data_IF_274516837688
#
_entry.id   IF_274516837688
#
_cell.length_a   1.000
_cell.length_b   1.000
_cell.length_c   1.000
_cell.angle_alpha   90.00
_cell.angle_beta   90.00
_cell.angle_gamma   90.00
#
_symmetry.space_group_name_H-M   'P 1'
#
loop_
_entity.id
_entity.type
_entity.pdbx_description
1 polymer ?
2 non-polymer ?
3 non-polymer ?
4 non-polymer ?
5 water ?
#
# COMPACT_ATOMS: atom_id res chain seq x y z
N UNK A 1 3.49 8.27 13.94
CA UNK A 1 4.42 7.70 12.86
C UNK A 1 4.62 6.24 13.16
N UNK A 2 5.05 5.54 12.14
CA UNK A 2 5.42 4.17 12.32
C UNK A 2 6.75 4.00 11.63
N UNK A 3 7.45 2.95 12.06
CA UNK A 3 8.81 2.70 11.64
C UNK A 3 9.02 1.23 11.29
N UNK A 4 9.92 0.98 10.32
CA UNK A 4 10.36 -0.40 10.00
C UNK A 4 11.83 -0.37 9.61
N UNK A 5 12.65 -1.29 10.22
CA UNK A 5 14.05 -1.48 9.94
C UNK A 5 14.31 -2.83 9.31
N UNK A 6 15.04 -2.79 8.22
CA UNK A 6 15.38 -3.96 7.51
C UNK A 6 16.52 -4.71 8.21
N UNK A 7 17.35 -4.02 8.98
CA UNK A 7 18.42 -4.57 9.69
C UNK A 7 17.93 -5.37 10.85
N UNK A 8 18.12 -6.69 10.76
CA UNK A 8 17.59 -7.65 11.75
C UNK A 8 16.14 -8.02 11.52
N UNK A 9 15.58 -7.58 10.40
CA UNK A 9 14.17 -7.82 10.15
C UNK A 9 13.90 -9.32 9.92
N UNK A 10 12.77 -9.75 10.38
CA UNK A 10 12.29 -11.13 10.18
C UNK A 10 10.80 -11.10 9.98
N UNK A 11 10.20 -12.25 9.68
CA UNK A 11 8.71 -12.27 9.49
C UNK A 11 7.90 -11.71 10.66
N UNK A 12 8.37 -11.89 11.87
CA UNK A 12 7.64 -11.32 13.01
C UNK A 12 7.75 -9.77 13.03
N UNK A 13 8.96 -9.21 12.88
CA UNK A 13 9.15 -7.79 13.00
C UNK A 13 8.41 -7.04 11.90
N UNK A 14 8.40 -7.66 10.75
CA UNK A 14 7.63 -7.15 9.64
C UNK A 14 6.11 -7.18 9.99
N UNK A 15 5.67 -8.31 10.52
CA UNK A 15 4.27 -8.40 10.89
C UNK A 15 3.93 -7.35 11.91
N UNK A 16 4.83 -7.06 12.88
CA UNK A 16 4.55 -5.98 13.88
C UNK A 16 4.55 -4.58 13.21
N UNK A 17 5.41 -4.35 12.17
CA UNK A 17 5.29 -3.15 11.39
C UNK A 17 3.93 -3.02 10.73
N UNK A 18 3.49 -4.06 10.10
CA UNK A 18 2.23 -3.96 9.35
C UNK A 18 1.05 -3.80 10.31
N UNK A 19 1.12 -4.45 11.47
CA UNK A 19 0.13 -4.16 12.45
C UNK A 19 0.13 -2.67 12.93
N UNK A 20 1.30 -2.08 13.12
CA UNK A 20 1.42 -0.72 13.63
C UNK A 20 0.85 0.20 12.52
N UNK A 21 1.12 -0.16 11.24
CA UNK A 21 0.63 0.62 10.09
C UNK A 21 -0.93 0.63 10.02
N UNK A 22 -1.54 -0.53 10.10
CA UNK A 22 -2.99 -0.65 10.24
C UNK A 22 -3.51 0.15 11.47
N UNK A 23 -2.85 0.08 12.60
CA UNK A 23 -3.37 0.71 13.80
C UNK A 23 -3.26 2.21 13.78
N UNK A 24 -2.38 2.70 12.94
CA UNK A 24 -2.21 4.11 12.78
C UNK A 24 -3.27 4.82 11.85
N UNK A 25 -4.14 4.05 11.19
CA UNK A 25 -5.15 4.64 10.29
C UNK A 25 -6.41 4.82 11.05
N UNK A 26 -6.97 5.98 11.05
CA UNK A 26 -8.13 6.13 11.91
C UNK A 26 -9.41 5.63 11.22
N UNK A 27 -10.30 5.13 12.05
CA UNK A 27 -11.62 4.71 11.65
C UNK A 27 -12.55 4.96 12.87
N UNK A 28 -13.77 5.26 12.59
CA UNK A 28 -14.76 5.31 13.73
C UNK A 28 -15.76 4.16 13.59
N UNK A 29 -15.89 3.47 12.44
CA UNK A 29 -16.64 2.26 12.43
C UNK A 29 -16.03 1.08 11.73
N UNK A 30 -16.67 -0.07 11.96
CA UNK A 30 -16.31 -1.28 11.21
C UNK A 30 -17.48 -1.77 10.51
N UNK A 31 -17.23 -2.41 9.38
CA UNK A 31 -18.28 -2.94 8.55
C UNK A 31 -17.90 -4.40 8.40
N UNK A 32 -18.80 -5.26 8.86
CA UNK A 32 -18.52 -6.67 8.99
C UNK A 32 -17.19 -6.96 9.69
N UNK A 33 -16.93 -6.22 10.76
CA UNK A 33 -15.75 -6.28 11.55
C UNK A 33 -14.46 -5.88 10.85
N UNK A 34 -14.56 -5.22 9.70
CA UNK A 34 -13.36 -4.71 9.03
C UNK A 34 -13.33 -3.16 9.17
N UNK A 35 -12.23 -2.61 9.71
CA UNK A 35 -12.14 -1.17 9.82
C UNK A 35 -12.52 -0.43 8.55
N UNK A 36 -13.42 0.53 8.69
CA UNK A 36 -13.78 1.43 7.57
C UNK A 36 -13.00 2.76 7.61
N UNK A 37 -12.19 2.97 6.56
CA UNK A 37 -11.43 4.15 6.52
C UNK A 37 -12.36 5.37 6.38
N UNK A 38 -11.86 6.50 6.86
CA UNK A 38 -12.72 7.69 6.93
C UNK A 38 -12.94 8.30 5.55
N UNK A 39 -14.08 8.92 5.33
CA UNK A 39 -14.35 9.72 4.10
C UNK A 39 -13.28 10.79 3.78
N UNK A 40 -12.94 11.61 4.77
CA UNK A 40 -11.81 12.52 4.69
C UNK A 40 -11.29 12.90 6.06
N UNK A 41 -10.12 13.54 6.03
CA UNK A 41 -9.49 14.10 7.21
C UNK A 41 -8.88 15.41 6.75
N UNK A 42 -9.09 16.51 7.48
CA UNK A 42 -8.51 17.77 7.08
C UNK A 42 -7.14 18.02 7.74
N UNK A 43 -6.37 18.77 6.97
CA UNK A 43 -5.06 19.19 7.37
C UNK A 43 -4.03 18.08 7.40
N UNK A 44 -3.01 18.32 8.22
CA UNK A 44 -1.81 17.53 8.34
C UNK A 44 -2.18 16.17 8.85
N UNK A 45 -3.28 16.08 9.61
CA UNK A 45 -3.79 14.78 10.09
C UNK A 45 -4.15 13.73 9.05
N UNK A 46 -4.35 14.18 7.79
CA UNK A 46 -4.54 13.24 6.71
C UNK A 46 -3.32 12.32 6.45
N UNK A 47 -2.14 12.65 6.93
CA UNK A 47 -0.91 12.02 6.41
C UNK A 47 -0.17 11.30 7.59
N UNK A 48 0.08 10.03 7.43
CA UNK A 48 0.91 9.27 8.32
C UNK A 48 2.30 9.25 7.77
N UNK A 49 3.30 9.43 8.61
CA UNK A 49 4.68 9.25 8.15
C UNK A 49 5.17 7.81 8.52
N UNK A 50 5.74 7.12 7.54
CA UNK A 50 6.42 5.88 7.76
C UNK A 50 7.93 6.05 7.61
N UNK A 51 8.67 5.74 8.66
CA UNK A 51 10.09 5.85 8.65
C UNK A 51 10.67 4.47 8.31
N UNK A 52 11.36 4.37 7.17
CA UNK A 52 11.88 3.08 6.69
C UNK A 52 13.38 3.13 6.71
N UNK A 53 14.02 2.10 7.25
CA UNK A 53 15.50 2.10 7.36
C UNK A 53 16.01 0.88 6.61
N UNK A 54 16.92 1.15 5.69
CA UNK A 54 17.55 0.10 4.96
C UNK A 54 18.49 -0.66 5.85
N UNK A 55 18.99 -1.75 5.31
CA UNK A 55 19.90 -2.56 6.07
C UNK A 55 21.13 -1.84 6.62
N UNK A 56 21.70 -0.85 5.92
CA UNK A 56 22.80 -0.09 6.52
C UNK A 56 22.35 1.02 7.47
N UNK A 57 21.04 1.21 7.60
CA UNK A 57 20.59 2.17 8.56
C UNK A 57 20.28 3.52 7.93
N UNK A 58 20.35 3.70 6.61
CA UNK A 58 19.83 4.96 6.01
C UNK A 58 18.36 4.92 5.90
N UNK A 59 17.77 6.06 5.88
CA UNK A 59 16.30 6.14 6.02
C UNK A 59 15.63 7.08 5.03
N UNK A 60 14.42 6.70 4.63
CA UNK A 60 13.49 7.58 4.00
C UNK A 60 12.20 7.60 4.90
N UNK A 61 11.48 8.70 4.74
CA UNK A 61 10.20 8.89 5.41
C UNK A 61 9.13 8.96 4.36
N UNK A 62 8.10 8.16 4.44
CA UNK A 62 7.14 8.06 3.35
C UNK A 62 5.82 8.59 3.89
N UNK A 63 5.16 9.48 3.11
CA UNK A 63 3.86 10.05 3.56
C UNK A 63 2.74 9.24 2.96
N UNK A 64 1.83 8.83 3.83
CA UNK A 64 0.70 8.07 3.41
C UNK A 64 -0.64 8.76 3.74
N UNK A 65 -1.57 8.75 2.78
CA UNK A 65 -2.92 9.40 2.99
C UNK A 65 -3.71 8.30 3.74
N UNK A 66 -4.11 8.67 4.95
CA UNK A 66 -4.83 7.76 5.89
C UNK A 66 -6.21 7.34 5.48
N UNK A 67 -6.80 7.99 4.47
CA UNK A 67 -8.20 7.70 4.07
C UNK A 67 -8.19 6.66 2.96
N UNK A 68 -7.03 6.50 2.29
CA UNK A 68 -6.99 5.48 1.25
C UNK A 68 -5.69 4.58 1.14
N UNK A 69 -4.75 4.75 2.05
CA UNK A 69 -3.44 4.10 2.10
C UNK A 69 -2.55 4.41 0.85
N UNK A 70 -2.80 5.53 0.17
CA UNK A 70 -2.06 5.86 -1.01
C UNK A 70 -0.82 6.57 -0.55
N UNK A 71 0.26 6.19 -1.18
CA UNK A 71 1.57 6.91 -1.00
C UNK A 71 1.56 8.24 -1.76
N UNK A 72 1.80 9.32 -1.05
CA UNK A 72 1.78 10.64 -1.65
C UNK A 72 3.21 11.03 -2.19
N UNK A 73 4.22 10.64 -1.44
CA UNK A 73 5.62 11.09 -1.65
C UNK A 73 6.51 10.66 -0.49
N UNK A 74 7.75 11.08 -0.51
CA UNK A 74 8.76 10.69 0.46
C UNK A 74 9.87 11.74 0.56
N UNK A 75 10.57 11.71 1.66
CA UNK A 75 11.69 12.54 1.98
C UNK A 75 12.92 11.63 2.06
N UNK A 76 13.96 12.03 1.34
CA UNK A 76 15.27 11.28 1.29
C UNK A 76 16.37 12.29 1.46
N UNK A 77 16.87 12.35 2.70
CA UNK A 77 17.87 13.27 3.23
C UNK A 77 17.28 14.70 3.27
N UNK A 78 17.69 15.58 2.37
CA UNK A 78 17.14 16.93 2.36
C UNK A 78 16.20 17.21 1.11
N UNK A 79 15.87 16.17 0.32
CA UNK A 79 15.01 16.28 -0.83
C UNK A 79 13.67 15.53 -0.65
N UNK A 80 12.58 16.24 -0.83
CA UNK A 80 11.27 15.63 -0.94
C UNK A 80 10.93 15.29 -2.37
N UNK A 81 10.15 14.21 -2.55
CA UNK A 81 9.69 13.69 -3.83
C UNK A 81 8.17 13.41 -3.76
N UNK A 82 7.40 13.95 -4.65
CA UNK A 82 5.97 13.74 -4.72
C UNK A 82 5.53 13.28 -6.05
N UNK A 83 4.52 12.40 -6.02
CA UNK A 83 3.83 12.08 -7.24
C UNK A 83 3.27 13.29 -7.95
N UNK A 84 3.24 13.21 -9.27
CA UNK A 84 2.69 14.24 -10.17
C UNK A 84 1.17 13.98 -10.27
N UNK A 85 0.50 14.39 -9.18
CA UNK A 85 -0.97 14.24 -9.09
C UNK A 85 -1.49 15.20 -8.02
N UNK A 86 -2.74 15.66 -8.18
CA UNK A 86 -3.20 16.77 -7.26
C UNK A 86 -3.27 16.35 -5.78
N UNK A 87 -3.55 15.11 -5.50
CA UNK A 87 -3.51 14.70 -4.06
C UNK A 87 -2.16 14.82 -3.43
N UNK A 88 -1.10 14.52 -4.20
CA UNK A 88 0.24 14.67 -3.65
C UNK A 88 0.65 16.12 -3.60
N UNK A 89 0.24 16.93 -4.57
CA UNK A 89 0.60 18.30 -4.53
C UNK A 89 0.01 18.93 -3.22
N UNK A 90 -1.24 18.60 -2.91
CA UNK A 90 -1.92 19.06 -1.70
C UNK A 90 -1.11 18.53 -0.51
N UNK A 91 -0.75 17.25 -0.54
CA UNK A 91 0.01 16.65 0.58
C UNK A 91 1.31 17.42 0.84
N UNK A 92 1.96 17.94 -0.24
CA UNK A 92 3.21 18.72 -0.11
C UNK A 92 3.02 20.04 0.61
N UNK A 93 1.76 20.49 0.81
CA UNK A 93 1.56 21.66 1.59
C UNK A 93 1.68 21.38 3.05
N UNK A 94 1.66 20.12 3.46
CA UNK A 94 1.71 19.74 4.91
C UNK A 94 2.96 18.94 5.40
N UNK A 95 3.54 18.06 4.57
CA UNK A 95 4.61 17.17 5.02
C UNK A 95 5.91 17.52 4.27
N UNK A 96 7.01 17.36 4.94
CA UNK A 96 8.35 17.55 4.36
C UNK A 96 8.67 18.95 3.96
N UNK A 97 8.02 19.92 4.58
CA UNK A 97 8.26 21.34 4.21
C UNK A 97 9.67 21.88 4.61
N UNK A 98 10.32 21.14 5.52
CA UNK A 98 11.68 21.35 5.92
C UNK A 98 12.67 20.83 4.84
N UNK A 99 12.24 20.14 3.78
CA UNK A 99 13.17 19.79 2.73
C UNK A 99 13.75 21.02 2.10
N UNK A 100 15.01 20.91 1.77
CA UNK A 100 15.72 21.96 1.04
C UNK A 100 15.33 22.06 -0.46
N UNK A 101 14.94 20.99 -1.12
CA UNK A 101 14.24 21.09 -2.45
C UNK A 101 13.19 20.08 -2.56
N UNK A 102 12.24 20.32 -3.46
CA UNK A 102 11.12 19.45 -3.67
C UNK A 102 11.15 19.10 -5.15
N UNK A 103 11.23 17.81 -5.42
CA UNK A 103 11.15 17.28 -6.75
C UNK A 103 9.77 16.70 -6.96
N UNK A 104 9.11 17.07 -8.04
CA UNK A 104 7.94 16.26 -8.40
C UNK A 104 8.37 15.14 -9.38
N UNK A 105 8.00 13.94 -9.09
CA UNK A 105 8.27 12.79 -9.89
C UNK A 105 7.58 12.95 -11.18
N UNK A 106 8.14 12.35 -12.25
CA UNK A 106 7.49 12.55 -13.57
C UNK A 106 6.36 11.55 -13.85
N UNK A 107 5.64 11.14 -12.86
CA UNK A 107 4.50 10.30 -13.05
C UNK A 107 3.62 10.46 -11.77
N UNK A 108 2.36 10.06 -11.95
CA UNK A 108 1.47 9.89 -10.87
C UNK A 108 1.75 8.51 -10.23
N UNK A 109 0.98 8.19 -9.17
CA UNK A 109 1.24 7.04 -8.36
C UNK A 109 0.43 5.80 -8.75
N UNK A 110 -0.30 5.84 -9.83
CA UNK A 110 -1.09 4.64 -9.99
C UNK A 110 -0.29 3.57 -10.73
N UNK A 111 -0.76 2.36 -10.58
CA UNK A 111 0.08 1.26 -11.00
C UNK A 111 0.35 1.33 -12.46
N UNK A 112 -0.65 1.69 -13.25
CA UNK A 112 -0.36 1.68 -14.66
C UNK A 112 0.75 2.69 -15.06
N UNK A 113 0.73 3.90 -14.51
CA UNK A 113 1.79 4.86 -14.84
C UNK A 113 3.12 4.44 -14.33
N UNK A 114 3.13 3.89 -13.13
CA UNK A 114 4.38 3.37 -12.53
C UNK A 114 5.00 2.26 -13.33
N UNK A 115 4.18 1.36 -13.84
CA UNK A 115 4.68 0.24 -14.70
C UNK A 115 5.25 0.73 -16.04
N UNK A 116 4.58 1.73 -16.63
CA UNK A 116 5.11 2.40 -17.81
C UNK A 116 6.48 3.00 -17.53
N UNK A 117 6.60 3.72 -16.44
CA UNK A 117 7.83 4.40 -16.09
C UNK A 117 8.92 3.39 -15.76
N UNK A 118 8.53 2.27 -15.17
CA UNK A 118 9.47 1.24 -14.87
C UNK A 118 9.88 0.41 -16.05
N UNK A 119 9.10 0.36 -17.10
CA UNK A 119 9.45 -0.48 -18.20
C UNK A 119 8.98 -1.96 -18.02
N UNK A 120 8.20 -2.22 -17.02
CA UNK A 120 7.76 -3.60 -16.74
C UNK A 120 6.54 -3.67 -15.80
N UNK A 121 5.74 -4.75 -15.94
CA UNK A 121 4.58 -4.82 -15.09
C UNK A 121 4.96 -5.42 -13.80
N UNK A 122 4.10 -5.25 -12.82
CA UNK A 122 4.60 -5.72 -11.59
C UNK A 122 4.57 -7.19 -11.37
N UNK A 123 3.94 -7.94 -12.27
CA UNK A 123 4.08 -9.38 -12.36
C UNK A 123 5.54 -9.81 -12.50
N UNK A 124 6.39 -8.93 -13.06
CA UNK A 124 7.77 -9.27 -13.34
C UNK A 124 8.73 -8.66 -12.38
N UNK A 125 8.26 -8.09 -11.31
CA UNK A 125 9.11 -7.38 -10.38
C UNK A 125 9.02 -8.17 -9.02
N UNK A 126 10.15 -8.80 -8.60
CA UNK A 126 10.21 -9.50 -7.31
C UNK A 126 9.95 -8.57 -6.16
N UNK A 127 9.14 -9.10 -5.21
CA UNK A 127 8.92 -8.41 -3.93
C UNK A 127 9.37 -9.32 -2.79
N UNK A 128 9.51 -8.67 -1.66
CA UNK A 128 9.90 -9.33 -0.44
C UNK A 128 10.73 -8.36 0.38
N UNK A 129 11.24 -8.81 1.53
CA UNK A 129 12.05 -7.94 2.36
C UNK A 129 13.37 -7.53 1.66
N UNK A 130 14.03 -8.46 0.94
CA UNK A 130 15.28 -7.92 0.35
C UNK A 130 14.95 -6.85 -0.67
N UNK A 131 13.85 -7.05 -1.37
CA UNK A 131 13.48 -6.06 -2.39
C UNK A 131 13.07 -4.69 -1.82
N UNK A 132 12.40 -4.74 -0.68
CA UNK A 132 12.16 -3.51 0.06
C UNK A 132 13.41 -2.79 0.47
N UNK A 133 14.36 -3.53 0.99
CA UNK A 133 15.67 -2.93 1.31
C UNK A 133 16.32 -2.23 0.10
N UNK A 134 16.30 -2.91 -1.05
CA UNK A 134 16.78 -2.39 -2.31
C UNK A 134 15.98 -1.11 -2.70
N UNK A 135 14.66 -1.16 -2.54
CA UNK A 135 13.80 -0.09 -2.92
C UNK A 135 14.16 1.21 -2.13
N UNK A 136 14.28 1.09 -0.83
CA UNK A 136 14.63 2.19 0.06
C UNK A 136 15.98 2.80 -0.40
N UNK A 137 16.88 1.89 -0.72
CA UNK A 137 18.20 2.32 -1.13
C UNK A 137 18.16 3.12 -2.45
N UNK A 138 17.36 2.67 -3.39
CA UNK A 138 17.17 3.36 -4.63
C UNK A 138 16.62 4.77 -4.44
N UNK A 139 15.60 4.85 -3.55
CA UNK A 139 14.91 6.11 -3.37
C UNK A 139 15.77 7.18 -2.68
N UNK A 140 16.84 6.77 -2.03
CA UNK A 140 17.80 7.69 -1.44
C UNK A 140 18.44 8.63 -2.45
N UNK A 141 18.60 8.17 -3.70
CA UNK A 141 19.15 8.98 -4.75
C UNK A 141 18.25 9.05 -5.98
N UNK A 142 17.94 10.29 -6.42
CA UNK A 142 16.99 10.41 -7.51
C UNK A 142 17.46 9.71 -8.77
N UNK A 143 16.65 8.81 -9.27
CA UNK A 143 16.69 8.35 -10.63
C UNK A 143 15.20 7.93 -10.98
N UNK A 144 14.49 8.67 -11.84
CA UNK A 144 13.06 8.46 -11.92
C UNK A 144 12.62 7.07 -12.42
N UNK A 145 13.40 6.54 -13.38
CA UNK A 145 13.11 5.18 -13.92
C UNK A 145 13.35 4.15 -12.87
N UNK A 146 14.48 4.18 -12.20
CA UNK A 146 14.72 3.25 -11.06
C UNK A 146 13.71 3.41 -9.94
N UNK A 147 13.38 4.69 -9.63
CA UNK A 147 12.43 4.94 -8.56
C UNK A 147 11.06 4.39 -8.86
N UNK A 148 10.63 4.34 -10.10
CA UNK A 148 9.32 3.74 -10.43
C UNK A 148 9.22 2.25 -9.95
N UNK A 149 10.31 1.50 -10.20
CA UNK A 149 10.32 0.08 -9.82
C UNK A 149 10.34 -0.08 -8.31
N UNK A 150 11.09 0.81 -7.68
CA UNK A 150 11.23 0.83 -6.28
C UNK A 150 9.87 1.21 -5.58
N UNK A 151 9.11 2.14 -6.15
CA UNK A 151 7.91 2.57 -5.57
C UNK A 151 6.90 1.41 -5.72
N UNK A 152 6.96 0.73 -6.88
CA UNK A 152 6.06 -0.48 -7.05
C UNK A 152 6.30 -1.50 -5.94
N UNK A 153 7.59 -1.73 -5.63
CA UNK A 153 7.92 -2.54 -4.48
C UNK A 153 7.42 -1.95 -3.16
N UNK A 154 7.68 -0.70 -2.97
CA UNK A 154 7.36 -0.07 -1.67
C UNK A 154 5.80 -0.15 -1.39
N UNK A 155 5.03 0.11 -2.44
CA UNK A 155 3.53 0.21 -2.33
C UNK A 155 2.99 -1.17 -1.95
N UNK A 156 3.53 -2.21 -2.60
CA UNK A 156 3.07 -3.56 -2.35
C UNK A 156 3.46 -4.13 -1.00
N UNK A 157 4.62 -3.73 -0.50
CA UNK A 157 5.14 -4.23 0.73
C UNK A 157 4.71 -3.45 1.94
N UNK A 158 4.05 -2.33 1.73
CA UNK A 158 3.54 -1.52 2.79
C UNK A 158 2.01 -1.45 2.70
N UNK A 159 1.49 -0.58 1.83
CA UNK A 159 0.09 -0.32 1.77
C UNK A 159 -0.66 -1.61 1.47
N UNK A 160 -0.24 -2.36 0.44
CA UNK A 160 -1.01 -3.54 -0.01
C UNK A 160 -1.04 -4.69 1.07
N UNK A 161 0.06 -4.80 1.78
CA UNK A 161 0.20 -5.72 2.92
C UNK A 161 -0.73 -5.25 4.07
N UNK A 162 -0.79 -3.95 4.28
CA UNK A 162 -1.75 -3.47 5.34
C UNK A 162 -3.21 -3.80 4.97
N UNK A 163 -3.55 -3.67 3.69
CA UNK A 163 -4.91 -3.91 3.24
C UNK A 163 -5.31 -5.35 3.27
N UNK A 164 -4.36 -6.27 3.01
CA UNK A 164 -4.70 -7.71 2.90
C UNK A 164 -3.77 -8.59 3.62
N UNK A 165 -4.33 -9.42 4.53
CA UNK A 165 -3.57 -10.36 5.24
C UNK A 165 -2.76 -11.34 4.34
N UNK A 166 -3.37 -11.78 3.23
CA UNK A 166 -2.75 -12.68 2.29
C UNK A 166 -1.42 -12.00 1.81
N UNK A 167 -1.49 -10.69 1.52
CA UNK A 167 -0.28 -10.06 0.90
C UNK A 167 0.79 -9.92 1.94
N UNK A 168 0.40 -9.55 3.13
CA UNK A 168 1.30 -9.55 4.25
C UNK A 168 1.97 -10.93 4.41
N UNK A 169 1.20 -11.99 4.37
CA UNK A 169 1.78 -13.36 4.42
C UNK A 169 2.73 -13.68 3.25
N UNK A 170 2.36 -13.26 2.05
CA UNK A 170 3.30 -13.41 0.91
C UNK A 170 4.65 -12.79 1.17
N UNK A 171 4.63 -11.60 1.75
CA UNK A 171 5.87 -10.88 1.98
C UNK A 171 6.64 -11.57 3.08
N UNK A 172 5.91 -12.02 4.12
CA UNK A 172 6.59 -12.80 5.15
C UNK A 172 7.28 -14.05 4.59
N UNK A 173 6.65 -14.69 3.62
CA UNK A 173 7.21 -15.86 2.96
C UNK A 173 8.49 -15.44 2.16
N UNK A 174 8.63 -14.17 1.83
CA UNK A 174 9.74 -13.61 1.09
C UNK A 174 10.63 -12.76 1.95
N UNK A 175 10.83 -13.21 3.21
CA UNK A 175 11.69 -12.43 4.07
C UNK A 175 13.14 -12.46 3.66
N UNK A 176 13.64 -13.55 3.12
CA UNK A 176 15.05 -13.73 2.83
C UNK A 176 15.30 -14.14 1.34
N UNK A 177 14.27 -14.18 0.52
CA UNK A 177 14.33 -14.46 -0.90
C UNK A 177 13.14 -13.78 -1.57
N UNK A 178 13.45 -12.81 -2.44
CA UNK A 178 12.40 -12.15 -3.20
C UNK A 178 11.75 -13.10 -4.18
N UNK A 179 10.46 -12.82 -4.47
CA UNK A 179 9.80 -13.55 -5.53
C UNK A 179 8.73 -12.64 -6.15
N UNK A 180 8.45 -12.80 -7.43
CA UNK A 180 7.40 -11.91 -8.01
C UNK A 180 6.05 -12.27 -7.29
N UNK A 181 5.12 -11.28 -7.21
CA UNK A 181 3.81 -11.52 -6.54
C UNK A 181 3.09 -12.67 -7.18
N UNK A 182 2.33 -13.40 -6.39
CA UNK A 182 1.47 -14.41 -7.03
C UNK A 182 0.36 -13.64 -7.79
N UNK A 183 -0.28 -14.33 -8.70
CA UNK A 183 -1.35 -13.66 -9.42
C UNK A 183 -2.60 -13.36 -8.47
N UNK A 184 -2.78 -14.17 -7.42
CA UNK A 184 -3.79 -13.85 -6.42
C UNK A 184 -3.49 -12.47 -5.85
N UNK A 185 -2.22 -12.24 -5.49
CA UNK A 185 -1.79 -11.00 -4.89
C UNK A 185 -2.15 -9.82 -5.84
N UNK A 186 -1.79 -9.96 -7.14
CA UNK A 186 -2.09 -8.94 -8.10
C UNK A 186 -3.60 -8.66 -8.15
N UNK A 187 -4.38 -9.75 -8.22
CA UNK A 187 -5.86 -9.67 -8.23
C UNK A 187 -6.43 -8.88 -7.01
N UNK A 188 -5.93 -9.15 -5.80
CA UNK A 188 -6.43 -8.46 -4.64
C UNK A 188 -6.14 -6.99 -4.68
N UNK A 189 -4.88 -6.66 -5.07
CA UNK A 189 -4.47 -5.29 -5.27
C UNK A 189 -5.43 -4.56 -6.21
N UNK A 190 -5.75 -5.20 -7.33
CA UNK A 190 -6.54 -4.53 -8.32
C UNK A 190 -8.02 -4.42 -7.86
N UNK A 191 -8.45 -5.25 -6.90
CA UNK A 191 -9.82 -5.33 -6.53
C UNK A 191 -10.18 -4.60 -5.23
N UNK A 192 -9.19 -3.91 -4.60
CA UNK A 192 -9.37 -3.33 -3.29
C UNK A 192 -10.57 -2.39 -3.21
N UNK A 193 -10.64 -1.51 -4.21
CA UNK A 193 -11.66 -0.62 -4.34
C UNK A 193 -13.05 -1.31 -4.46
N UNK A 194 -13.13 -2.25 -5.41
CA UNK A 194 -14.37 -2.93 -5.68
C UNK A 194 -14.89 -3.78 -4.54
N UNK A 195 -13.97 -4.50 -3.89
CA UNK A 195 -14.28 -5.26 -2.67
C UNK A 195 -14.76 -4.40 -1.54
N UNK A 196 -14.04 -3.32 -1.37
CA UNK A 196 -14.44 -2.34 -0.35
C UNK A 196 -15.84 -1.85 -0.57
N UNK A 197 -16.15 -1.48 -1.80
CA UNK A 197 -17.49 -1.02 -2.16
C UNK A 197 -18.60 -2.08 -1.91
N UNK A 198 -18.33 -3.33 -2.35
CA UNK A 198 -19.29 -4.37 -2.33
C UNK A 198 -19.52 -4.83 -0.90
N UNK A 199 -18.50 -4.83 -0.07
CA UNK A 199 -18.67 -5.12 1.34
C UNK A 199 -19.57 -4.06 2.05
N UNK A 200 -19.36 -2.80 1.76
CA UNK A 200 -20.27 -1.78 2.22
C UNK A 200 -21.68 -1.88 1.63
N UNK A 201 -21.83 -2.23 0.36
CA UNK A 201 -23.20 -2.37 -0.18
C UNK A 201 -23.90 -3.64 0.27
N UNK A 202 -23.16 -4.60 0.76
CA UNK A 202 -23.76 -5.77 1.32
C UNK A 202 -24.52 -5.43 2.59
N UNK A 203 -24.20 -4.29 3.23
CA UNK A 203 -24.95 -3.93 4.45
C UNK A 203 -26.21 -3.24 3.94
N UNK A 204 -27.34 -3.82 4.21
CA UNK A 204 -28.48 -3.39 3.48
C UNK A 204 -28.94 -4.36 2.42
N UNK A 205 -28.14 -5.39 2.14
CA UNK A 205 -28.54 -6.34 1.18
C UNK A 205 -28.29 -7.81 1.68
N UNK A 206 -28.30 -8.01 3.02
CA UNK A 206 -28.29 -9.37 3.63
C UNK A 206 -26.98 -10.04 3.39
N UNK A 207 -25.97 -9.18 3.44
CA UNK A 207 -24.62 -9.69 3.24
C UNK A 207 -24.30 -10.04 1.80
N UNK A 208 -25.22 -9.87 0.84
CA UNK A 208 -24.96 -10.21 -0.55
C UNK A 208 -24.38 -9.00 -1.33
N UNK A 209 -23.34 -9.25 -2.15
CA UNK A 209 -22.77 -8.23 -3.00
C UNK A 209 -23.78 -7.84 -4.04
N UNK A 210 -23.91 -6.54 -4.30
CA UNK A 210 -24.70 -6.08 -5.49
C UNK A 210 -24.12 -6.61 -6.80
N UNK A 211 -22.80 -6.62 -6.92
CA UNK A 211 -22.11 -6.95 -8.15
C UNK A 211 -20.97 -7.86 -7.68
N UNK A 212 -20.89 -9.09 -8.24
CA UNK A 212 -19.82 -10.01 -7.85
C UNK A 212 -18.48 -9.45 -8.21
N UNK A 213 -17.50 -9.75 -7.39
CA UNK A 213 -16.13 -9.48 -7.64
C UNK A 213 -15.40 -10.78 -8.13
N UNK A 214 -14.64 -10.67 -9.21
CA UNK A 214 -13.86 -11.83 -9.77
C UNK A 214 -12.43 -11.71 -9.32
N UNK A 215 -11.92 -12.73 -8.63
CA UNK A 215 -10.55 -12.83 -8.18
C UNK A 215 -9.85 -14.04 -8.77
N UNK A 216 -8.53 -13.95 -8.74
CA UNK A 216 -7.73 -15.11 -9.02
C UNK A 216 -7.32 -15.69 -7.66
N UNK A 217 -7.58 -16.95 -7.45
CA UNK A 217 -7.19 -17.61 -6.20
C UNK A 217 -5.73 -18.13 -6.19
N UNK A 218 -5.39 -18.68 -5.00
CA UNK A 218 -4.04 -19.13 -4.69
C UNK A 218 -3.53 -20.19 -5.69
N UNK A 219 -4.40 -21.11 -6.11
CA UNK A 219 -4.09 -22.03 -7.26
C UNK A 219 -4.09 -21.39 -8.70
N UNK A 220 -4.36 -20.10 -8.85
CA UNK A 220 -4.46 -19.53 -10.18
C UNK A 220 -5.82 -19.66 -10.86
N UNK A 221 -6.83 -20.15 -10.13
CA UNK A 221 -8.22 -20.24 -10.72
C UNK A 221 -9.04 -18.93 -10.52
N UNK A 222 -9.83 -18.55 -11.51
CA UNK A 222 -10.62 -17.30 -11.54
C UNK A 222 -11.92 -17.64 -10.78
N UNK A 223 -12.22 -16.90 -9.69
CA UNK A 223 -13.37 -17.21 -8.75
C UNK A 223 -14.21 -15.97 -8.44
N UNK A 224 -15.56 -16.14 -8.35
CA UNK A 224 -16.42 -15.03 -8.02
C UNK A 224 -16.66 -14.95 -6.53
N UNK A 225 -16.54 -13.73 -5.99
CA UNK A 225 -16.89 -13.44 -4.61
C UNK A 225 -18.26 -12.76 -4.68
N UNK A 226 -19.28 -13.33 -4.03
CA UNK A 226 -20.63 -12.85 -4.08
C UNK A 226 -21.23 -12.43 -2.72
N UNK A 227 -20.51 -12.66 -1.63
CA UNK A 227 -21.08 -12.37 -0.30
C UNK A 227 -20.05 -12.36 0.78
N UNK A 228 -20.45 -11.82 1.92
CA UNK A 228 -19.57 -11.60 3.04
C UNK A 228 -19.06 -12.84 3.79
N UNK A 229 -19.57 -14.02 3.42
CA UNK A 229 -19.09 -15.31 4.03
C UNK A 229 -17.85 -15.75 3.36
N UNK A 230 -17.49 -15.18 2.18
CA UNK A 230 -16.27 -15.61 1.54
C UNK A 230 -15.03 -15.33 2.44
N UNK A 231 -14.01 -16.15 2.28
CA UNK A 231 -12.77 -16.00 3.11
C UNK A 231 -12.03 -14.70 2.84
N UNK A 232 -12.23 -14.13 1.66
CA UNK A 232 -11.58 -12.86 1.39
C UNK A 232 -12.13 -11.80 2.34
N UNK A 233 -13.43 -11.88 2.67
CA UNK A 233 -14.03 -10.91 3.54
C UNK A 233 -13.83 -11.21 5.04
N UNK A 234 -13.93 -12.49 5.39
CA UNK A 234 -13.91 -12.88 6.81
C UNK A 234 -12.48 -12.97 7.31
N UNK A 235 -11.51 -13.26 6.44
CA UNK A 235 -10.15 -13.61 6.86
C UNK A 235 -8.96 -13.07 6.01
N UNK A 236 -9.12 -11.97 5.45
CA UNK A 236 -8.06 -11.50 4.52
C UNK A 236 -8.09 -9.97 4.53
N UNK A 237 -9.04 -9.35 3.83
CA UNK A 237 -9.10 -7.86 3.77
C UNK A 237 -9.15 -7.27 5.18
N UNK A 238 -8.34 -6.24 5.46
CA UNK A 238 -8.17 -5.62 6.74
C UNK A 238 -8.58 -4.20 6.84
N UNK A 239 -8.93 -3.58 5.69
CA UNK A 239 -9.24 -2.13 5.64
C UNK A 239 -10.11 -1.92 4.41
N UNK A 240 -11.17 -1.13 4.60
CA UNK A 240 -12.11 -0.82 3.54
C UNK A 240 -11.94 0.65 3.14
N UNK A 241 -11.69 0.88 1.85
CA UNK A 241 -11.86 2.18 1.26
C UNK A 241 -13.35 2.62 1.37
N UNK A 242 -13.60 3.80 1.94
CA UNK A 242 -14.90 4.36 2.06
C UNK A 242 -15.58 4.62 0.71
N UNK A 243 -16.86 4.22 0.55
CA UNK A 243 -17.56 4.41 -0.75
C UNK A 243 -17.66 5.87 -1.15
N UNK A 244 -17.53 6.78 -0.18
CA UNK A 244 -17.49 8.18 -0.53
C UNK A 244 -16.24 8.54 -1.38
N UNK A 245 -15.25 7.67 -1.39
CA UNK A 245 -14.03 7.81 -2.18
C UNK A 245 -13.97 6.85 -3.38
N UNK A 246 -15.08 6.29 -3.83
CA UNK A 246 -15.11 5.29 -4.95
C UNK A 246 -16.19 5.66 -6.02
X LIG B 1 -22.02 -17.12 -0.86
X LIG B 1 -23.01 -17.85 -1.74
X LIG B 1 -22.86 -19.37 -1.60
X LIG B 1 -21.40 -19.77 -1.76
X LIG B 1 -20.50 -18.92 -0.87
X LIG B 1 -19.03 -19.29 -1.08
X LIG B 1 -24.94 -16.39 -1.93
X LIG B 1 -26.38 -16.16 -1.54
X LIG B 1 -24.37 -17.46 -1.39
X LIG B 1 -23.65 -20.02 -2.60
X LIG B 1 -21.26 -21.16 -1.40
X LIG B 1 -20.69 -17.55 -1.18
X LIG B 1 -18.20 -18.30 -0.46
X LIG B 1 -24.35 -15.65 -2.69
X LIG C 1 -12.34 -9.43 10.12
X LIG C 1 -12.96 -10.54 10.82
X LIG C 1 -10.82 -9.48 10.28
X LIG C 1 -10.20 -10.17 9.16
X LIG C 1 -10.28 -8.07 10.42
X LIG C 1 -9.32 -8.07 11.48
X LIG D 1 -3.44 2.22 -9.27
X LIG D 1 -2.67 1.88 -8.10
X LIG D 1 -3.00 2.58 -6.78
X LIG D 1 -3.17 1.59 -5.74
X LIG D 1 -1.82 3.45 -6.37
X LIG D 1 -2.28 4.80 -6.03
X LIG D 1 -1.04 2.69 -5.30
X LIG D 1 -0.59 3.54 -4.16
X LIG D 1 -1.96 1.50 -4.95
X LIG D 1 -2.33 1.55 -3.59
#
# INVERSE_FOLDING_TARGET
DVSFRLSGADPSSYGMFIKDLRNALPHTEKVYNIPLLLPSVSGAGRYLLMHLFNYDGNTITVAVDVTNVYIMGYLALTTSYFFNEPAADLASQYVFRSARRKITLPYSGNYERLQIAAGKPREKIPIGLPALDTAISTLLHYDSTAAAGALLVLIQTTAEAARFKYIEQQIQERAYRDEVPSSATISLENSWSGLSKQIQLAQGNNGVFRTPTVLVDSKGNRVQITNVTSNVVTSNIQLLLNTKNI
NAG C1 C2 C3 C4 C5 C6 C7 C8 N2 O3 O4 O5 O6 O7
GOL C1 O1 C2 O2 C3 O3
RIB O5 C5 C4 O4 C3 O3 C2 O2 C1 O1
#
